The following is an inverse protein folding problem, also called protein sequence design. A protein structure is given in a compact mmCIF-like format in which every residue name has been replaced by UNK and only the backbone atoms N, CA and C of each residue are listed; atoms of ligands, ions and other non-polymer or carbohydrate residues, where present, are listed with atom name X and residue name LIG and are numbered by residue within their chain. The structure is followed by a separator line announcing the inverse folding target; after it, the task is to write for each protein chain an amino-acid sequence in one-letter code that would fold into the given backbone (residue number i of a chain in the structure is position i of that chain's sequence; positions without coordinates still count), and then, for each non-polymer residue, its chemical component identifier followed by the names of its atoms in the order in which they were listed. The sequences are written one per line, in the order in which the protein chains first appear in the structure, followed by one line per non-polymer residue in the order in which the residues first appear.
data_IF_396190359481
#
_entry.id   IF_396190359481
#
_cell.length_a   1.000
_cell.length_b   1.000
_cell.length_c   1.000
_cell.angle_alpha   90.00
_cell.angle_beta   90.00
_cell.angle_gamma   90.00
#
_symmetry.space_group_name_H-M   'P 1'
#
loop_
_entity.id
_entity.type
_entity.pdbx_description
1 polymer ?
#
# COMPACT_ATOMS: atom_id res chain seq x y z
N UNK A 1 -30.65 -19.81 -4.93
CA UNK A 1 -30.02 -21.22 -4.84
C UNK A 1 -28.35 -20.23 -4.38
N UNK A 2 -27.56 -20.08 -5.61
CA UNK A 2 -26.51 -19.70 -4.95
C UNK A 2 -26.36 -18.69 -4.18
N UNK A 3 -27.33 -17.42 -3.90
CA UNK A 3 -27.17 -16.24 -3.32
C UNK A 3 -27.54 -16.84 -1.94
N UNK A 4 -28.03 -17.40 -1.16
CA UNK A 4 -28.61 -17.88 -0.41
C UNK A 4 -26.90 -19.05 0.47
N UNK A 5 -26.47 -19.83 -0.80
CA UNK A 5 -25.08 -20.27 -0.25
C UNK A 5 -24.20 -19.28 -0.55
N UNK A 6 -24.21 -17.94 -1.10
CA UNK A 6 -22.78 -17.19 -0.17
C UNK A 6 -23.35 -16.92 0.69
N UNK A 7 -24.44 -16.46 0.62
CA UNK A 7 -24.92 -15.67 2.54
C UNK A 7 -24.25 -16.52 3.51
N UNK A 8 -24.41 -17.80 2.96
CA UNK A 8 -24.14 -18.94 4.43
C UNK A 8 -22.45 -18.85 4.21
N UNK A 9 -21.90 -18.47 3.53
CA UNK A 9 -20.25 -18.89 3.30
C UNK A 9 -19.68 -17.98 3.80
N UNK A 10 -20.50 -16.70 4.08
CA UNK A 10 -19.87 -14.92 4.15
C UNK A 10 -19.92 -15.12 5.68
N UNK A 11 -21.17 -15.95 6.07
CA UNK A 11 -21.44 -16.15 7.44
C UNK A 11 -20.68 -16.67 8.51
N UNK A 12 -20.23 -18.18 7.80
CA UNK A 12 -19.27 -19.34 8.63
C UNK A 12 -18.23 -18.42 8.00
N UNK A 13 -17.21 -18.17 7.28
CA UNK A 13 -16.20 -17.48 7.38
C UNK A 13 -16.44 -16.05 8.43
N UNK A 14 -17.15 -15.76 8.37
CA UNK A 14 -17.05 -14.18 9.52
C UNK A 14 -16.88 -14.96 10.55
N UNK A 15 -17.83 -15.99 11.17
CA UNK A 15 -17.30 -17.02 11.95
C UNK A 15 -16.18 -17.60 12.64
N UNK A 16 -15.08 -18.46 11.72
CA UNK A 16 -13.92 -18.51 11.45
C UNK A 16 -13.41 -17.15 11.86
N UNK A 17 -13.68 -16.56 10.93
CA UNK A 17 -12.52 -15.35 11.27
C UNK A 17 -11.70 -14.94 13.14
N UNK A 18 -13.56 -14.39 13.23
CA UNK A 18 -13.55 -14.13 14.91
C UNK A 18 -12.87 -15.47 15.60
N UNK A 19 -13.14 -16.66 15.62
CA UNK A 19 -12.52 -17.56 16.28
C UNK A 19 -10.66 -17.05 16.14
N UNK A 20 -10.06 -16.90 14.75
CA UNK A 20 -8.90 -17.21 15.20
C UNK A 20 -8.44 -15.55 15.47
N UNK A 21 -9.24 -14.09 15.37
CA UNK A 21 -8.68 -13.12 16.16
C UNK A 21 -8.94 -13.74 17.38
N UNK A 22 -9.74 -14.58 18.11
CA UNK A 22 -9.48 -14.96 19.72
C UNK A 22 -8.44 -15.70 19.42
N UNK A 23 -8.05 -16.56 18.97
CA UNK A 23 -6.51 -17.62 19.39
C UNK A 23 -5.62 -16.12 19.12
N UNK A 24 -5.69 -15.29 18.08
CA UNK A 24 -4.65 -14.14 18.44
C UNK A 24 -4.39 -13.54 19.36
N UNK A 25 -5.72 -13.17 19.95
CA UNK A 25 -5.52 -11.96 21.16
C UNK A 25 -5.26 -13.00 22.61
N UNK A 26 -5.34 -14.90 22.55
CA UNK A 26 -4.86 -14.59 23.47
C UNK A 26 -3.68 -15.60 23.50
N UNK A 27 -2.83 -15.52 22.40
CA UNK A 27 -1.71 -15.81 21.76
C UNK A 27 -0.68 -15.03 22.59
N UNK A 28 -0.88 -14.07 22.67
CA UNK A 28 0.12 -12.33 22.94
C UNK A 28 0.25 -12.81 24.29
N UNK A 29 -0.49 -13.38 25.42
CA UNK A 29 -0.27 -13.22 26.44
C UNK A 29 -0.01 -14.60 26.98
N UNK A 30 -0.36 -15.84 26.29
CA UNK A 30 -0.26 -17.19 26.89
C UNK A 30 0.86 -16.95 27.81
N UNK A 31 0.20 -17.62 28.83
CA UNK A 31 1.34 -18.24 30.05
C UNK A 31 1.00 -20.46 29.83
N UNK A 32 2.41 -20.54 28.92
CA UNK A 32 2.13 -21.88 28.70
C UNK A 32 1.84 -22.61 29.84
N UNK A 33 2.39 -22.61 31.05
CA UNK A 33 2.10 -22.80 32.48
C UNK A 33 0.87 -22.97 33.20
N UNK A 34 0.09 -21.96 32.61
CA UNK A 34 -1.51 -21.99 32.52
C UNK A 34 -2.10 -22.73 32.25
N UNK A 35 -2.35 -24.21 32.53
CA UNK A 35 -3.39 -25.33 31.69
C UNK A 35 -4.42 -25.24 31.24
N UNK A 36 -5.33 -23.54 31.98
CA UNK A 36 -6.52 -23.77 31.66
C UNK A 36 -6.38 -22.54 30.04
N UNK A 37 -5.30 -21.99 30.01
CA UNK A 37 -5.29 -20.69 28.77
C UNK A 37 -5.11 -21.97 27.97
N UNK A 38 -4.15 -22.71 28.40
CA UNK A 38 -3.64 -23.82 27.23
C UNK A 38 -4.62 -24.07 26.48
N UNK A 39 -5.09 -25.11 27.33
CA UNK A 39 -6.26 -25.77 26.93
C UNK A 39 -7.40 -25.09 26.00
N UNK A 40 -8.11 -23.63 26.47
CA UNK A 40 -8.98 -23.05 26.09
C UNK A 40 -7.80 -22.94 24.38
N UNK A 41 -6.74 -22.33 24.34
CA UNK A 41 -6.31 -22.09 22.74
C UNK A 41 -6.52 -23.39 22.07
N UNK A 42 -6.01 -24.58 22.74
CA UNK A 42 -6.02 -25.44 22.32
C UNK A 42 -7.47 -25.85 21.17
N UNK A 43 -8.52 -26.06 22.46
CA UNK A 43 -9.77 -26.06 22.12
C UNK A 43 -10.29 -25.23 20.81
N UNK A 44 -9.59 -23.58 20.62
CA UNK A 44 -10.26 -22.60 19.58
C UNK A 44 -9.68 -22.97 18.71
N UNK A 45 -8.06 -23.31 18.66
CA UNK A 45 -7.52 -23.81 17.23
C UNK A 45 -8.01 -25.26 16.25
N UNK A 46 -8.86 -25.89 17.83
CA UNK A 46 -9.53 -27.69 17.05
C UNK A 46 -10.54 -26.65 16.33
N UNK A 47 -11.69 -25.64 16.86
CA UNK A 47 -12.48 -24.76 16.23
C UNK A 47 -12.50 -24.37 15.11
N UNK A 48 -11.79 -23.70 15.26
CA UNK A 48 -11.06 -22.86 13.99
C UNK A 48 -10.22 -24.15 12.40
N UNK A 49 -9.80 -24.86 13.32
CA UNK A 49 -8.92 -25.81 12.20
C UNK A 49 -10.81 -26.78 11.59
N UNK A 50 -11.25 -27.08 12.24
CA UNK A 50 -12.64 -27.64 11.61
C UNK A 50 -13.59 -26.68 10.67
N UNK A 51 -13.55 -25.74 11.10
CA UNK A 51 -14.10 -24.87 10.48
C UNK A 51 -13.94 -24.60 9.14
N UNK A 52 -12.35 -23.94 8.87
CA UNK A 52 -11.61 -24.10 7.89
C UNK A 52 -11.63 -25.35 6.99
N UNK A 53 -11.91 -26.60 7.25
CA UNK A 53 -11.98 -27.95 6.70
C UNK A 53 -13.22 -27.76 6.02
N UNK A 54 -14.01 -27.33 6.64
CA UNK A 54 -15.66 -27.57 6.41
C UNK A 54 -16.01 -26.33 5.46
N UNK A 55 -15.57 -25.49 5.64
CA UNK A 55 -15.77 -24.08 4.66
C UNK A 55 -15.10 -24.13 2.99
N UNK A 56 -13.63 -24.84 3.59
CA UNK A 56 -12.67 -25.06 2.40
C UNK A 56 -13.24 -26.26 1.48
N UNK A 57 -14.06 -27.55 1.85
CA UNK A 57 -13.83 -27.85 1.09
C UNK A 57 -15.53 -27.72 0.38
N UNK A 58 -16.00 -27.48 1.27
CA UNK A 58 -17.69 -26.78 0.65
C UNK A 58 -17.30 -25.76 -0.30
N UNK A 59 -16.49 -24.78 -0.14
CA UNK A 59 -16.45 -23.66 -1.24
C UNK A 59 -15.84 -24.39 -2.16
N UNK A 60 -14.59 -24.88 -2.09
CA UNK A 60 -14.38 -25.93 -3.51
C UNK A 60 -14.76 -26.63 -4.20
N UNK A 61 -16.28 -27.27 -3.78
CA UNK A 61 -17.54 -28.10 -4.54
C UNK A 61 -18.03 -26.89 -5.11
N UNK A 62 -18.76 -26.01 -4.46
CA UNK A 62 -19.47 -25.15 -4.89
C UNK A 62 -18.74 -24.29 -6.61
N UNK A 63 -17.59 -23.81 -5.98
CA UNK A 63 -16.39 -23.24 -6.99
C UNK A 63 -16.40 -23.98 -8.46
N UNK A 64 -15.83 -25.27 -7.96
CA UNK A 64 -15.01 -25.51 -8.91
C UNK A 64 -13.60 -25.15 -8.39
N UNK A 65 -13.15 -24.93 -7.55
CA UNK A 65 -11.76 -24.49 -7.34
C UNK A 65 -10.72 -25.26 -6.75
N UNK A 66 -10.17 -25.67 -7.29
CA UNK A 66 -9.26 -26.46 -6.31
C UNK A 66 -8.14 -26.19 -5.21
N UNK A 67 -8.05 -25.04 -5.49
CA UNK A 67 -7.03 -23.60 -4.71
C UNK A 67 -7.59 -23.71 -3.01
N UNK A 68 -8.90 -23.33 -3.34
CA UNK A 68 -9.41 -22.99 -2.18
C UNK A 68 -9.53 -24.35 -1.03
N UNK A 69 -9.50 -25.05 -1.66
CA UNK A 69 -8.94 -26.83 -0.90
C UNK A 69 -7.58 -26.55 -0.31
N UNK A 70 -6.76 -26.37 -1.26
CA UNK A 70 -5.28 -26.69 -1.29
C UNK A 70 -4.60 -25.37 -0.16
N UNK A 71 -5.66 -24.49 -0.05
CA UNK A 71 -4.96 -23.14 1.33
C UNK A 71 -5.54 -23.78 2.10
N UNK A 72 -6.89 -24.15 2.18
CA UNK A 72 -7.31 -24.61 3.94
C UNK A 72 -6.61 -25.51 4.01
N UNK A 73 -6.35 -26.68 3.46
CA UNK A 73 -5.08 -28.07 3.83
C UNK A 73 -4.05 -27.43 4.39
N UNK A 74 -3.59 -27.06 3.97
CA UNK A 74 -2.25 -25.83 4.04
C UNK A 74 -2.41 -24.92 5.36
N UNK A 75 -3.48 -24.39 5.97
CA UNK A 75 -3.81 -23.43 7.18
C UNK A 75 -4.49 -24.83 7.87
N UNK A 76 -4.61 -25.90 7.78
CA UNK A 76 -4.87 -27.23 8.84
C UNK A 76 -3.43 -27.71 8.91
N UNK A 77 -2.61 -27.95 8.56
CA UNK A 77 -1.65 -28.79 8.54
C UNK A 77 -0.33 -27.39 9.58
N UNK A 78 -0.71 -26.04 9.13
CA UNK A 78 0.09 -25.27 9.52
C UNK A 78 -0.44 -25.07 11.26
N UNK A 79 -1.58 -25.32 11.53
CA UNK A 79 -2.74 -25.21 13.00
C UNK A 79 -1.78 -26.61 13.84
N UNK A 80 -2.15 -27.61 12.89
CA UNK A 80 -1.53 -29.08 13.31
C UNK A 80 -0.17 -29.18 14.49
N UNK A 81 0.86 -28.06 13.49
CA UNK A 81 2.19 -27.91 13.93
C UNK A 81 2.35 -26.59 15.04
N UNK A 82 1.29 -25.93 14.92
CA UNK A 82 1.34 -24.90 16.16
C UNK A 82 1.01 -25.88 17.21
N UNK A 83 -0.10 -26.61 17.58
CA UNK A 83 -0.50 -27.13 18.74
C UNK A 83 0.59 -27.89 19.27
N UNK A 84 1.30 -29.22 17.80
CA UNK A 84 2.45 -29.58 18.97
C UNK A 84 3.29 -28.61 19.47
N UNK A 85 3.53 -27.21 19.05
CA UNK A 85 4.78 -26.26 19.55
C UNK A 85 4.11 -25.55 20.87
N UNK A 86 2.95 -26.13 21.44
CA UNK A 86 2.59 -25.10 22.18
C UNK A 86 2.84 -25.59 23.61
N UNK A 87 3.53 -26.54 24.34
CA UNK A 87 3.87 -27.17 25.35
C UNK A 87 5.21 -25.79 25.55
N UNK A 88 5.67 -25.63 24.53
CA UNK A 88 7.17 -24.16 25.64
C UNK A 88 6.09 -22.75 25.24
N UNK A 89 5.57 -22.27 24.78
CA UNK A 89 4.90 -21.10 24.01
C UNK A 89 4.32 -21.36 22.35
N UNK A 90 2.99 -20.71 22.22
CA UNK A 90 2.44 -20.72 21.54
C UNK A 90 3.35 -19.92 19.97
N UNK A 91 3.73 -20.22 19.37
CA UNK A 91 4.95 -20.28 17.91
C UNK A 91 4.36 -19.37 17.25
N UNK A 92 4.81 -18.17 17.63
CA UNK A 92 3.82 -16.80 16.64
C UNK A 92 4.34 -16.81 14.82
N UNK A 93 5.45 -17.25 14.86
CA UNK A 93 5.57 -17.44 12.83
C UNK A 93 4.90 -18.88 12.30
N UNK A 94 4.27 -19.78 13.35
CA UNK A 94 3.85 -20.65 12.90
C UNK A 94 2.19 -20.38 13.19
N UNK A 95 1.95 -19.39 13.93
CA UNK A 95 0.72 -18.42 13.80
C UNK A 95 0.35 -17.94 12.56
N UNK A 96 1.52 -16.71 12.19
CA UNK A 96 1.23 -16.12 11.40
C UNK A 96 1.03 -17.10 9.52
N UNK A 97 2.16 -17.59 9.75
CA UNK A 97 2.20 -18.84 8.69
C UNK A 97 0.45 -19.63 8.42
N UNK A 98 -0.16 -20.04 9.09
CA UNK A 98 -1.72 -20.17 9.33
C UNK A 98 -2.53 -19.02 9.04
N UNK A 99 -2.21 -17.88 9.44
CA UNK A 99 -3.07 -16.81 8.42
C UNK A 99 -2.77 -16.49 7.38
N UNK A 100 -1.86 -16.71 7.07
CA UNK A 100 -0.95 -16.54 5.67
C UNK A 100 -1.90 -17.34 4.68
N UNK A 101 -2.22 -18.80 4.96
CA UNK A 101 -2.27 -19.69 4.20
C UNK A 101 -4.24 -19.05 4.00
N UNK A 102 -4.56 -18.88 5.40
CA UNK A 102 -6.07 -18.99 5.67
C UNK A 102 -6.50 -17.48 5.24
N UNK A 103 -6.21 -16.35 4.60
CA UNK A 103 -6.02 -15.23 3.93
C UNK A 103 -6.54 -15.66 2.36
N UNK A 104 -5.15 -16.41 1.91
CA UNK A 104 -5.16 -16.69 0.73
C UNK A 104 -6.90 -17.51 -0.05
N UNK A 105 -7.00 -18.15 1.04
CA UNK A 105 -8.26 -19.37 1.47
C UNK A 105 -9.29 -17.90 0.77
N UNK A 106 -9.51 -16.76 2.09
CA UNK A 106 -10.61 -16.26 2.02
C UNK A 106 -10.60 -15.32 0.47
N UNK A 107 -9.21 -14.90 0.07
CA UNK A 107 -9.00 -14.30 -1.18
C UNK A 107 -9.67 -15.13 -2.41
N UNK A 108 -9.33 -16.43 -2.18
CA UNK A 108 -10.02 -17.41 -3.77
C UNK A 108 -11.50 -17.32 -3.69
N UNK A 109 -12.04 -17.58 -2.52
CA UNK A 109 -13.46 -17.55 -2.12
C UNK A 109 -14.23 -16.35 -2.31
N UNK A 110 -13.46 -15.25 -1.91
CA UNK A 110 -14.37 -13.67 -2.53
C UNK A 110 -13.81 -13.60 -4.07
N UNK A 111 -13.20 -13.79 -4.64
CA UNK A 111 -13.12 -13.33 -6.23
C UNK A 111 -13.66 -14.78 -6.92
N UNK A 112 -14.56 -15.76 -6.58
CA UNK A 112 -15.33 -16.62 -6.64
C UNK A 112 -16.76 -16.30 -6.77
N UNK A 113 -17.12 -15.60 -5.92
CA UNK A 113 -17.96 -15.05 -5.47
C UNK A 113 -18.38 -13.80 -6.38
N UNK A 114 -17.29 -12.79 -6.35
CA UNK A 114 -17.12 -11.69 -7.03
C UNK A 114 -17.23 -12.39 -8.47
N UNK A 115 -16.77 -13.08 -9.23
CA UNK A 115 -16.86 -13.29 -10.63
C UNK A 115 -18.72 -13.65 -10.64
N UNK A 116 -19.79 -14.58 -10.03
CA UNK A 116 -20.61 -14.94 -9.73
C UNK A 116 -21.03 -13.82 -9.71
N UNK A 117 -21.38 -12.97 -8.43
CA UNK A 117 -21.58 -11.38 -8.25
C UNK A 117 -22.31 -10.49 -10.08
N UNK A 118 -20.85 -10.22 -10.59
CA UNK A 118 -20.38 -9.78 -11.77
C UNK A 118 -21.20 -10.43 -13.19
N UNK A 119 -20.83 -11.82 -13.01
CA UNK A 119 -21.08 -12.77 -14.53
C UNK A 119 -22.80 -11.79 -15.06
N UNK A 120 -23.56 -12.11 -14.26
CA UNK A 120 -25.09 -11.59 -14.48
C UNK A 120 -24.51 -10.04 -15.35
N UNK A 121 -24.06 -9.17 -14.48
CA UNK A 121 -23.79 -7.44 -15.01
C UNK A 121 -23.15 -7.98 -16.42
N UNK A 122 -22.04 -8.38 -16.95
CA UNK A 122 -21.41 -8.77 -17.59
C UNK A 122 -22.17 -9.24 -19.23
N UNK A 123 -23.28 -9.75 -18.98
CA UNK A 123 -24.09 -10.00 -20.76
C UNK A 123 -24.52 -8.79 -21.28
N UNK A 124 -23.95 -9.00 -22.51
CA UNK A 124 -24.40 -8.27 -23.61
C UNK A 124 -24.68 -7.08 -23.88
N UNK A 125 -26.01 -6.29 -22.54
CA UNK A 125 -26.44 -5.15 -22.46
C UNK A 125 -25.73 -4.06 -21.93
N UNK A 126 -24.71 -4.84 -20.85
CA UNK A 126 -24.06 -3.49 -19.72
C UNK A 126 -22.76 -3.26 -20.65
N UNK A 127 -22.06 -4.04 -21.41
CA UNK A 127 -20.81 -3.65 -22.46
C UNK A 127 -20.46 -2.51 -22.38
N UNK A 128 -21.73 -1.89 -23.24
CA UNK A 128 -21.65 -0.21 -23.70
C UNK A 128 -21.56 0.61 -22.70
N UNK A 129 -22.58 0.01 -21.91
CA UNK A 129 -22.37 1.46 -20.08
C UNK A 129 -20.99 1.34 -19.29
N UNK A 130 -20.61 -0.36 -19.18
CA UNK A 130 -19.40 -0.25 -18.64
C UNK A 130 -18.07 0.48 -18.78
N UNK A 131 -18.06 0.30 -20.57
CA UNK A 131 -16.97 1.26 -21.14
C UNK A 131 -17.39 2.41 -20.83
N UNK A 132 -18.15 3.21 -20.78
CA UNK A 132 -18.66 4.14 -20.78
C UNK A 132 -18.62 5.28 -19.59
N UNK A 133 -18.14 3.96 -18.48
CA UNK A 133 -18.06 4.26 -17.12
C UNK A 133 -16.62 4.47 -16.64
N UNK A 134 -16.21 3.96 -17.34
CA UNK A 134 -14.56 3.34 -17.34
C UNK A 134 -13.97 4.39 -17.96
N UNK A 135 -14.59 5.13 -19.30
CA UNK A 135 -14.36 6.24 -19.79
C UNK A 135 -14.76 7.00 -19.08
N UNK A 136 -15.62 7.70 -18.28
CA UNK A 136 -15.68 8.97 -17.36
C UNK A 136 -14.71 8.76 -16.11
N UNK A 137 -14.03 7.68 -15.10
CA UNK A 137 -13.34 7.26 -14.76
C UNK A 137 -12.29 7.72 -15.11
N UNK A 138 -11.80 7.26 -15.90
CA UNK A 138 -10.41 7.61 -16.54
C UNK A 138 -9.55 9.09 -16.96
N UNK A 139 -10.97 9.66 -17.49
CA UNK A 139 -11.24 11.36 -17.72
C UNK A 139 -11.19 12.02 -16.74
N UNK A 140 -11.79 11.76 -15.37
CA UNK A 140 -11.54 11.90 -13.65
C UNK A 140 -10.68 11.47 -13.00
N UNK A 141 -9.71 10.74 -13.15
CA UNK A 141 -8.53 10.47 -13.02
C UNK A 141 -7.55 11.64 -13.35
N UNK A 142 -7.40 11.83 -14.63
CA UNK A 142 -6.45 12.64 -15.67
C UNK A 142 -6.72 13.96 -15.21
N UNK A 143 -7.77 14.43 -14.76
CA UNK A 143 -8.15 15.69 -14.69
C UNK A 143 -7.59 15.99 -12.97
N UNK A 144 -8.05 14.47 -12.16
CA UNK A 144 -7.46 14.22 -10.86
C UNK A 144 -5.82 14.82 -10.84
N UNK A 145 -4.90 13.77 -12.06
CA UNK A 145 -3.54 14.09 -11.92
C UNK A 145 -3.13 15.35 -12.04
N UNK A 146 -3.95 16.53 -13.26
CA UNK A 146 -3.49 17.41 -13.54
C UNK A 146 -3.78 18.43 -12.22
N UNK A 147 -4.32 18.77 -11.65
CA UNK A 147 -4.99 18.99 -10.35
C UNK A 147 -3.94 18.91 -9.33
N UNK A 148 -3.29 17.16 -9.43
CA UNK A 148 -2.12 17.56 -8.50
C UNK A 148 -1.04 17.77 -8.52
N UNK A 149 -0.74 17.54 -10.06
CA UNK A 149 0.29 18.47 -10.40
C UNK A 149 0.88 20.07 -10.44
N UNK A 150 -0.88 20.74 -10.65
CA UNK A 150 -0.36 22.36 -10.05
C UNK A 150 -0.29 22.49 -8.77
N UNK A 151 -1.11 21.81 -8.04
CA UNK A 151 -0.86 21.52 -6.34
C UNK A 151 0.40 21.49 -6.34
N UNK A 152 1.62 20.58 -6.90
CA UNK A 152 2.38 20.37 -6.72
C UNK A 152 3.73 21.38 -6.89
N UNK A 153 3.41 22.31 -8.23
CA UNK A 153 3.66 23.48 -8.03
C UNK A 153 3.59 24.68 -7.53
N UNK A 154 2.12 24.92 -7.35
CA UNK A 154 1.73 25.64 -5.98
C UNK A 154 2.51 25.62 -4.94
N UNK A 155 2.51 24.22 -4.37
CA UNK A 155 3.65 23.71 -2.70
C UNK A 155 4.76 24.43 -3.11
N UNK A 156 5.83 24.23 -4.23
CA UNK A 156 7.05 24.51 -4.46
C UNK A 156 6.94 25.56 -4.64
N UNK A 157 6.51 26.27 -5.20
CA UNK A 157 6.47 27.91 -5.32
C UNK A 157 6.18 28.63 -3.97
N UNK A 158 5.42 27.60 -2.88
CA UNK A 158 5.27 28.92 -1.74
C UNK A 158 6.38 28.29 -1.14
N UNK A 159 7.05 27.07 -1.04
CA UNK A 159 8.44 26.48 -0.11
C UNK A 159 9.47 27.54 -1.01
N UNK A 160 9.58 27.73 -2.16
CA UNK A 160 10.67 28.96 -2.95
C UNK A 160 10.52 30.27 -2.04
N UNK A 161 9.38 30.48 -2.24
CA UNK A 161 9.04 32.43 -1.81
C UNK A 161 9.25 32.28 -0.04
N UNK A 162 9.14 30.87 0.43
CA UNK A 162 9.51 30.98 2.20
C UNK A 162 11.03 30.91 2.17
N UNK A 163 11.53 30.47 1.58
CA UNK A 163 13.18 29.90 1.79
C UNK A 163 14.18 31.54 1.38
N UNK A 164 13.54 32.24 0.29
CA UNK A 164 13.80 33.71 -0.27
C UNK A 164 13.44 34.98 0.99
N UNK A 165 12.60 34.88 1.82
CA UNK A 165 12.33 35.26 3.11
C UNK A 165 13.77 35.88 4.10
N UNK A 166 14.46 34.93 3.75
CA UNK A 166 15.74 34.16 4.88
C UNK A 166 16.74 35.24 4.12
N UNK A 167 16.81 35.41 2.96
CA UNK A 167 18.04 35.73 2.22
C UNK A 167 18.29 36.91 2.61
N UNK A 168 19.83 37.29 2.90
CA UNK A 168 20.70 38.58 3.05
C UNK A 168 20.68 38.98 2.06
N UNK A 169 20.76 40.99 1.56
CA UNK A 169 20.95 41.51 0.84
C UNK A 169 22.29 40.87 -0.27
N UNK A 170 22.96 40.23 -0.15
CA UNK A 170 23.94 40.47 -0.95
C UNK A 170 23.84 38.73 -1.64
N UNK A 171 23.03 38.00 -0.76
CA UNK A 171 22.09 36.69 -1.61
C UNK A 171 21.22 36.53 -2.61
N UNK A 172 20.18 37.89 -2.03
CA UNK A 172 19.06 38.79 -2.80
C UNK A 172 19.77 38.91 -4.44
N UNK A 173 20.67 40.04 -4.23
CA UNK A 173 21.48 40.54 -5.74
C UNK A 173 21.60 39.35 -6.26
N UNK A 174 22.28 38.48 -5.95
CA UNK A 174 23.31 37.59 -6.89
C UNK A 174 21.95 36.76 -7.48
N UNK A 175 20.77 36.16 -6.68
CA UNK A 175 19.46 35.96 -7.39
C UNK A 175 18.93 36.88 -8.28
N UNK A 176 18.58 37.72 -8.12
CA UNK A 176 18.39 39.00 -9.37
C UNK A 176 19.10 38.84 -10.34
N UNK A 177 20.28 38.62 -10.42
CA UNK A 177 21.12 38.56 -11.24
C UNK A 177 20.90 37.07 -12.10
N UNK A 178 21.31 35.98 -11.59
CA UNK A 178 20.55 34.36 -12.03
C UNK A 178 19.57 34.76 -12.81
N UNK A 179 17.96 35.23 -11.96
CA UNK A 179 16.75 35.37 -12.43
C UNK A 179 16.66 36.10 -13.98
N UNK A 180 17.52 37.19 -14.39
CA UNK A 180 17.82 38.17 -15.11
C UNK A 180 18.60 37.19 -16.76
N UNK A 181 19.67 36.26 -16.24
CA UNK A 181 20.30 35.33 -16.90
C UNK A 181 19.47 34.46 -17.45
N UNK A 182 18.12 33.93 -16.40
CA UNK A 182 16.83 32.79 -17.18
C UNK A 182 16.33 33.98 -18.35
N UNK A 183 15.88 34.76 -17.82
CA UNK A 183 14.96 35.71 -18.45
C UNK A 183 15.63 35.82 -19.83
N UNK A 184 16.44 36.16 -20.15
CA UNK A 184 17.38 35.72 -21.40
C UNK A 184 17.55 34.60 -22.16
N UNK A 185 17.25 33.54 -21.38
CA UNK A 185 17.21 32.03 -22.18
C UNK A 185 18.37 31.45 -21.40
N UNK A 186 19.20 31.58 -20.94
CA UNK A 186 20.09 30.73 -20.19
C UNK A 186 19.28 29.87 -19.06
N UNK A 187 19.90 28.51 -19.13
CA UNK A 187 19.07 27.73 -18.05
C UNK A 187 20.15 27.22 -17.18
N UNK A 188 21.43 27.04 -17.74
CA UNK A 188 22.68 26.55 -16.96
C UNK A 188 23.68 28.29 -16.79
N UNK A 189 24.09 28.72 -15.47
CA UNK A 189 24.49 29.89 -15.55
C UNK A 189 26.51 29.26 -14.74
N UNK A 190 27.01 29.71 -15.23
CA UNK A 190 29.43 30.13 -14.77
C UNK A 190 28.99 31.04 -13.65
N UNK A 191 29.79 30.67 -12.55
CA UNK A 191 30.01 31.55 -11.64
C UNK A 191 30.54 32.79 -11.63
N UNK A 192 31.47 32.97 -13.16
CA UNK A 192 32.20 33.74 -13.73
C UNK A 192 31.04 35.05 -14.25
N UNK A 193 30.38 35.04 -14.32
CA UNK A 193 29.28 35.57 -15.13
C UNK A 193 28.55 36.39 -14.13
N UNK A 194 28.71 35.98 -12.83
CA UNK A 194 27.81 36.63 -11.46
C UNK A 194 28.73 37.81 -10.98
N UNK A 195 27.76 38.64 -9.87
CA UNK A 195 28.84 40.10 -9.73
C UNK A 195 29.63 39.40 -8.20
N UNK A 196 29.38 38.19 -7.65
CA UNK A 196 29.56 38.28 -6.13
C UNK A 196 30.51 36.45 -6.38
N UNK A 197 30.63 36.30 -5.17
CA UNK A 197 31.97 35.15 -5.10
C UNK A 197 30.72 33.41 -4.50
N UNK A 198 31.90 32.99 -4.90
CA UNK A 198 30.84 31.29 -5.15
C UNK A 198 30.95 30.67 -3.81
N UNK A 199 31.15 31.68 -2.81
CA UNK A 199 30.30 30.95 -1.56
C UNK A 199 29.23 31.40 -1.26
N UNK A 200 28.76 32.65 -1.87
CA UNK A 200 27.42 32.42 -1.78
C UNK A 200 26.35 31.58 -2.91
N UNK A 201 26.91 31.46 -3.64
CA UNK A 201 26.23 30.15 -4.96
C UNK A 201 26.14 28.62 -3.87
N UNK A 202 27.38 28.57 -3.22
CA UNK A 202 27.25 27.38 -2.36
C UNK A 202 26.10 27.39 -1.38
N UNK A 203 26.16 28.15 -0.45
CA UNK A 203 25.17 28.84 0.40
C UNK A 203 23.58 28.78 0.04
N UNK A 204 23.10 29.20 -1.06
CA UNK A 204 22.12 29.68 -1.99
C UNK A 204 21.85 27.62 -2.46
N UNK A 205 22.59 26.92 -2.74
CA UNK A 205 22.51 25.75 -3.09
C UNK A 205 22.30 24.87 -2.55
N UNK A 206 23.01 25.27 -1.45
CA UNK A 206 22.67 24.22 0.31
C UNK A 206 21.04 24.62 0.52
N UNK A 207 20.54 26.14 0.92
CA UNK A 207 19.29 26.67 0.90
C UNK A 207 18.16 25.60 0.13
N UNK A 208 18.62 25.39 -1.13
CA UNK A 208 18.17 24.80 -2.30
C UNK A 208 17.35 25.35 -2.79
N UNK A 209 17.84 27.09 -2.63
CA UNK A 209 17.28 27.44 -4.01
C UNK A 209 17.98 27.93 -5.00
N UNK A 210 18.93 27.16 -5.79
CA UNK A 210 19.84 26.69 -6.56
C UNK A 210 19.81 25.29 -6.65
N UNK A 211 19.78 25.25 -8.08
CA UNK A 211 20.71 23.36 -8.52
C UNK A 211 21.84 23.93 -8.84
N UNK A 212 22.61 23.03 -8.28
CA UNK A 212 24.17 22.52 -8.97
C UNK A 212 24.62 21.45 -9.75
N UNK A 213 25.33 21.55 -11.10
CA UNK A 213 25.77 20.31 -11.53
C UNK A 213 27.13 21.07 -12.12
N UNK A 214 28.16 19.85 -12.80
CA UNK A 214 29.21 19.78 -13.07
C UNK A 214 29.00 19.59 -14.77
N UNK A 215 29.62 20.69 -15.66
CA UNK A 215 29.90 21.08 -16.59
C UNK A 215 31.30 21.60 -17.29
N UNK A 216 31.93 20.59 -17.89
CA UNK A 216 33.49 20.55 -18.13
C UNK A 216 34.65 21.01 -17.06
N UNK A 217 33.49 20.20 -16.23
CA UNK A 217 34.84 20.64 -15.04
C UNK A 217 34.36 21.70 -13.76
N UNK A 218 33.55 22.49 -14.46
CA UNK A 218 32.82 23.81 -13.43
C UNK A 218 31.34 23.68 -12.97
N UNK A 219 31.48 23.99 -12.02
CA UNK A 219 30.41 24.11 -11.28
C UNK A 219 29.20 24.68 -12.00
N UNK A 220 28.10 24.97 -12.39
CA UNK A 220 27.34 25.62 -12.92
C UNK A 220 26.13 26.14 -12.50
N UNK A 221 25.19 26.38 -11.82
CA UNK A 221 24.34 27.01 -11.41
C UNK A 221 23.00 26.97 -11.92
N UNK A 222 21.51 26.91 -11.08
CA UNK A 222 20.55 27.49 -12.49
C UNK A 222 19.35 27.54 -11.31
N UNK A 223 18.38 28.35 -10.94
CA UNK A 223 17.37 28.59 -10.27
C UNK A 223 16.83 27.72 -10.25
N UNK A 224 16.23 26.89 -8.92
CA UNK A 224 15.21 26.28 -8.86
C UNK A 224 13.71 26.48 -9.31
N UNK A 225 13.70 26.51 -10.82
CA UNK A 225 12.25 26.86 -11.05
C UNK A 225 11.76 24.86 -11.14
N UNK A 226 10.43 24.92 -10.91
CA UNK A 226 9.79 23.79 -11.16
C UNK A 226 8.86 23.85 -12.39
#
# INVERSE_FOLDING_TARGET
MKEEAMKKIETELASIRNVFLEIRKLSLHLDPKNRKEVSKIVNLLNDFSFGVGKISSLTSVIFGNKNIKDFGDSTIESIYKLKLSIGDRLNLKILNESEFYFDQMCNEIEKEILKIVLEPIITESDSKFLKERISIIESEIEALKTQVSSLKSTITDLILKEKEKFLDNDELSILEEILLLHEQGIAWIEPRFLSKNSEILDRLYNYGVLKRKKRGGIDVYSYCKN
#
